data_IF_464753836808
#
_entry.id   IF_464753836808
#
_cell.length_a   1.000
_cell.length_b   1.000
_cell.length_c   1.000
_cell.angle_alpha   90.00
_cell.angle_beta   90.00
_cell.angle_gamma   90.00
#
_symmetry.space_group_name_H-M   'P 1'
#
loop_
_entity.id
_entity.type
_entity.pdbx_description
1 polymer ?
#
# COMPACT_ATOMS: atom_id res chain seq x y z
N UNK A 1 26.83 -12.21 15.91
CA UNK A 1 25.26 -13.91 15.71
C UNK A 1 24.77 -13.12 14.80
N UNK A 2 24.44 -13.81 13.59
CA UNK A 2 23.92 -13.44 12.83
C UNK A 2 21.87 -13.15 13.04
N UNK A 3 21.76 -12.50 14.21
CA UNK A 3 20.60 -13.09 14.14
C UNK A 3 19.58 -12.38 13.45
N UNK A 4 18.65 -13.29 12.67
CA UNK A 4 17.34 -13.23 11.57
C UNK A 4 17.89 -12.08 10.63
N UNK A 5 19.08 -12.73 9.43
CA UNK A 5 19.50 -12.22 8.41
C UNK A 5 19.08 -10.62 7.97
N UNK A 6 19.87 -9.70 8.87
CA UNK A 6 20.43 -8.13 8.66
C UNK A 6 20.36 -7.98 7.19
N UNK A 7 21.26 -8.73 6.48
CA UNK A 7 21.19 -7.94 4.98
C UNK A 7 19.94 -8.17 4.53
N UNK A 8 18.62 -9.20 4.88
CA UNK A 8 17.16 -9.47 3.84
C UNK A 8 16.67 -7.90 4.28
N UNK A 9 17.32 -7.96 5.48
CA UNK A 9 15.75 -6.72 6.33
C UNK A 9 16.31 -5.28 5.66
N UNK A 10 17.72 -5.25 5.63
CA UNK A 10 18.19 -3.62 4.82
C UNK A 10 17.47 -3.88 3.17
N UNK A 11 17.56 -5.19 2.50
CA UNK A 11 17.14 -5.29 1.25
C UNK A 11 15.56 -4.83 1.06
N UNK A 12 14.75 -5.47 2.12
CA UNK A 12 13.73 -5.02 2.19
C UNK A 12 13.34 -3.96 2.17
N UNK A 13 14.15 -3.01 3.27
CA UNK A 13 13.55 -1.30 3.38
C UNK A 13 13.96 -0.75 2.42
N UNK A 14 15.00 -0.79 1.77
CA UNK A 14 15.76 -0.46 0.81
C UNK A 14 14.52 -0.48 -0.59
N UNK A 15 14.25 -1.66 -0.70
CA UNK A 15 12.94 -1.91 -1.75
C UNK A 15 11.47 -1.34 -1.38
N UNK A 16 11.39 -1.03 0.17
CA UNK A 16 9.99 -0.25 0.58
C UNK A 16 10.58 0.94 -0.04
N UNK A 17 11.74 1.62 0.78
CA UNK A 17 11.48 3.20 0.04
C UNK A 17 11.69 3.34 -1.66
N UNK A 18 12.41 2.47 -2.35
CA UNK A 18 12.08 2.51 -3.87
C UNK A 18 10.64 2.56 -4.44
N UNK A 19 9.92 1.40 -3.76
CA UNK A 19 8.37 1.50 -4.34
C UNK A 19 7.51 2.74 -3.93
N UNK A 20 8.02 3.58 -3.03
CA UNK A 20 7.62 5.08 -2.45
C UNK A 20 8.06 6.26 -2.74
N UNK A 21 9.81 5.92 -3.73
CA UNK A 21 10.06 6.61 -4.83
C UNK A 21 9.70 6.69 -5.72
N UNK A 22 9.05 5.15 -6.37
CA UNK A 22 8.50 4.94 -7.30
C UNK A 22 8.71 6.17 -9.05
N UNK A 23 8.23 7.20 -8.81
CA UNK A 23 8.48 8.54 -9.79
C UNK A 23 9.67 8.40 -10.21
N UNK A 24 10.64 8.43 -9.45
CA UNK A 24 12.61 8.97 -9.69
C UNK A 24 13.15 8.05 -10.43
N UNK A 25 12.75 7.05 -9.66
CA UNK A 25 13.88 5.79 -10.29
C UNK A 25 13.53 4.90 -11.27
N UNK A 26 14.25 4.29 -11.61
CA UNK A 26 14.21 2.98 -12.54
C UNK A 26 13.21 1.93 -11.88
N UNK A 27 11.98 1.18 -12.13
CA UNK A 27 11.08 0.06 -11.43
C UNK A 27 12.00 -1.15 -11.96
N UNK A 28 12.62 -1.69 -11.22
CA UNK A 28 12.93 -3.14 -11.39
C UNK A 28 12.15 -3.77 -11.22
N UNK A 29 12.23 -5.85 -11.40
CA UNK A 29 11.48 -6.42 -11.30
C UNK A 29 10.63 -6.90 -9.61
N UNK A 30 11.67 -6.48 -9.03
CA UNK A 30 11.69 -6.84 -7.82
C UNK A 30 10.35 -5.43 -7.00
N UNK A 31 10.73 -4.72 -7.34
CA UNK A 31 9.74 -3.72 -7.03
C UNK A 31 8.42 -3.56 -7.40
N UNK A 32 8.34 -3.95 -8.41
CA UNK A 32 6.93 -4.01 -8.67
C UNK A 32 6.26 -5.61 -8.28
N UNK A 33 7.18 -6.39 -8.20
CA UNK A 33 6.54 -7.40 -7.38
C UNK A 33 6.11 -7.71 -6.00
N UNK A 34 6.99 -6.50 -5.00
CA UNK A 34 6.62 -6.23 -4.08
C UNK A 34 5.40 -5.42 -4.07
N UNK A 35 5.77 -4.25 -4.58
CA UNK A 35 4.25 -3.52 -4.66
C UNK A 35 2.85 -4.12 -5.26
N UNK A 36 3.02 -5.57 -5.85
CA UNK A 36 1.90 -6.25 -6.14
C UNK A 36 1.41 -7.02 -4.88
N UNK A 37 2.12 -7.58 -4.06
CA UNK A 37 2.32 -8.41 -2.74
C UNK A 37 1.62 -7.32 -1.64
N UNK A 38 2.22 -5.97 -1.71
CA UNK A 38 1.54 -4.77 -1.21
C UNK A 38 -0.30 -4.54 -1.20
N UNK A 39 -0.57 -4.49 -2.54
CA UNK A 39 -1.98 -4.46 -2.92
C UNK A 39 -2.77 -5.45 -2.85
N UNK A 40 -2.49 -6.68 -2.35
CA UNK A 40 -3.09 -7.96 -2.18
C UNK A 40 -3.20 -7.69 -0.40
N UNK A 41 -2.31 -7.24 0.25
CA UNK A 41 -2.04 -7.33 1.73
C UNK A 41 -3.43 -5.88 2.46
N UNK A 42 -3.55 -5.38 0.98
CA UNK A 42 -4.63 -4.28 2.12
C UNK A 42 -5.92 -4.48 2.38
N UNK A 43 -6.62 -5.14 2.57
CA UNK A 43 -7.39 -6.31 3.54
C UNK A 43 -7.24 -6.50 4.53
N UNK A 44 -5.86 -7.13 4.50
CA UNK A 44 -5.09 -7.43 5.80
C UNK A 44 -5.13 -6.31 6.68
N UNK A 45 -4.69 -5.27 6.34
CA UNK A 45 -4.06 -3.81 6.55
C UNK A 45 -4.84 -3.13 7.40
N UNK A 46 -6.33 -3.37 6.52
CA UNK A 46 -7.49 -2.53 7.12
C UNK A 46 -7.91 -3.06 8.31
N UNK A 47 -7.80 -4.66 8.46
CA UNK A 47 -8.75 -5.38 9.57
C UNK A 47 -7.55 -4.80 10.71
N UNK A 48 -6.50 -5.19 10.37
CA UNK A 48 -5.57 -4.91 11.68
C UNK A 48 -5.02 -3.64 12.13
N UNK A 49 -5.37 -2.53 11.26
CA UNK A 49 -6.09 -0.97 11.78
C UNK A 49 -7.61 -1.08 12.41
N UNK A 50 -8.35 -1.77 12.18
CA UNK A 50 -9.86 -1.78 13.06
C UNK A 50 -9.49 -2.52 14.09
N UNK A 51 -8.82 -3.54 14.34
CA UNK A 51 -8.29 -4.53 15.33
C UNK A 51 -7.25 -4.09 16.34
N UNK A 52 -6.58 -2.92 16.20
CA UNK A 52 -5.85 -1.88 16.84
C UNK A 52 -6.62 -0.70 17.79
N UNK A 53 -7.41 -0.12 16.60
CA UNK A 53 -8.22 0.29 17.34
C UNK A 53 -9.74 0.27 18.35
N UNK A 54 -10.30 -0.99 17.97
CA UNK A 54 -11.46 -1.84 18.96
C UNK A 54 -10.23 -2.00 20.18
N UNK A 55 -9.43 -2.75 20.07
CA UNK A 55 -8.76 -2.64 21.68
C UNK A 55 -8.19 -1.68 22.15
N UNK A 56 -7.80 -0.66 21.23
CA UNK A 56 -6.83 1.04 22.18
C UNK A 56 -8.08 1.86 22.25
N UNK A 57 -9.35 1.89 21.73
CA UNK A 57 -10.38 2.66 22.18
C UNK A 57 -11.12 2.09 23.54
N UNK A 58 -11.30 0.71 23.41
CA UNK A 58 -11.70 -0.31 24.44
C UNK A 58 -13.53 -0.28 23.75
N UNK A 59 -13.83 0.03 22.71
CA UNK A 59 -15.09 0.17 22.06
C UNK A 59 -16.05 -0.98 21.76
N UNK A 60 -15.04 -2.28 23.04
CA UNK A 60 -15.72 -3.58 22.96
C UNK A 60 -16.36 -3.82 24.29
N UNK A 61 -15.82 -2.67 25.26
CA UNK A 61 -16.51 -2.66 26.61
C UNK A 61 -17.73 -1.51 26.00
N UNK A 62 -17.39 -0.13 25.78
CA UNK A 62 -18.71 0.48 25.44
C UNK A 62 -19.86 -0.25 24.06
N UNK A 63 -19.81 -1.13 23.63
CA UNK A 63 -20.36 -2.02 22.34
C UNK A 63 -20.63 -1.05 21.31
N UNK A 64 -19.74 0.08 21.43
CA UNK A 64 -19.77 0.64 20.25
C UNK A 64 -18.80 0.25 18.90
N UNK A 65 -19.39 -0.92 17.89
CA UNK A 65 -18.76 -1.20 17.13
C UNK A 65 -18.26 0.57 16.07
N UNK A 66 -18.89 1.04 15.61
CA UNK A 66 -18.89 1.59 14.67
C UNK A 66 -17.83 3.27 14.94
N UNK A 67 -17.06 3.30 16.41
CA UNK A 67 -16.30 3.91 16.88
C UNK A 67 -15.15 4.29 15.80
N UNK A 68 -14.53 3.28 15.66
CA UNK A 68 -13.44 3.43 14.65
C UNK A 68 -13.60 3.73 13.39
N UNK A 69 -14.69 3.67 12.77
CA UNK A 69 -15.36 4.16 11.66
C UNK A 69 -15.82 5.61 11.60
N UNK A 70 -16.42 5.97 12.52
CA UNK A 70 -17.28 7.36 13.06
C UNK A 70 -15.83 8.13 13.40
N UNK A 71 -14.70 7.77 13.73
CA UNK A 71 -13.84 8.33 14.03
C UNK A 71 -12.85 9.03 12.52
N UNK A 72 -12.95 10.38 12.02
CA UNK A 72 -12.11 10.86 11.32
C UNK A 72 -10.58 10.45 11.23
N UNK A 73 -9.70 10.61 12.32
CA UNK A 73 -8.58 10.33 12.23
C UNK A 73 -8.18 8.76 12.07
N UNK A 74 -9.16 7.38 12.47
CA UNK A 74 -9.01 6.41 11.87
C UNK A 74 -9.56 6.22 10.65
N UNK A 75 -10.31 6.86 10.37
CA UNK A 75 -11.27 6.61 8.96
C UNK A 75 -10.14 7.21 8.00
N UNK A 76 -9.46 8.39 8.08
CA UNK A 76 -8.75 8.81 7.10
C UNK A 76 -7.18 7.92 6.77
N UNK A 77 -6.72 7.61 7.98
CA UNK A 77 -5.20 6.23 8.06
C UNK A 77 -6.16 4.84 7.31
N UNK A 78 -7.15 4.45 7.55
CA UNK A 78 -7.68 3.23 6.72
C UNK A 78 -8.14 3.64 5.40
N UNK A 79 -8.24 4.79 4.87
CA UNK A 79 -7.79 5.66 4.03
C UNK A 79 -6.81 5.55 2.73
N UNK A 80 -5.59 5.72 3.49
CA UNK A 80 -4.50 6.46 3.38
C UNK A 80 -3.89 4.67 3.02
N UNK A 81 -3.86 3.63 4.03
CA UNK A 81 -3.48 2.47 3.95
C UNK A 81 -3.80 1.77 2.97
N UNK A 82 -5.25 2.31 2.40
CA UNK A 82 -5.22 1.26 1.47
C UNK A 82 -5.20 1.88 0.02
N UNK A 83 -4.95 3.32 -0.23
CA UNK A 83 -5.15 4.26 -1.64
C UNK A 83 -3.40 4.38 -1.60
N UNK A 84 -2.57 4.01 -0.84
CA UNK A 84 -1.29 4.51 -1.17
C UNK A 84 -0.22 3.26 -1.95
N UNK A 85 -0.95 1.89 -1.85
CA UNK A 85 -0.21 0.93 -2.41
C UNK A 85 -0.77 0.77 -3.49
N UNK A 86 -1.97 1.19 -4.34
CA UNK A 86 -2.46 1.55 -5.28
C UNK A 86 -1.67 2.56 -6.28
N UNK A 87 -1.57 3.33 -5.43
CA UNK A 87 -0.96 4.63 -5.94
C UNK A 87 0.49 4.26 -6.71
N UNK A 88 1.37 4.01 -5.33
CA UNK A 88 2.77 3.37 -5.63
C UNK A 88 2.66 2.59 -7.13
N UNK A 89 1.15 1.44 -7.46
CA UNK A 89 1.33 0.93 -8.41
C UNK A 89 1.46 1.43 -9.57
N UNK A 90 -0.07 2.36 -9.79
CA UNK A 90 0.12 3.22 -10.55
C UNK A 90 1.40 4.18 -11.62
N UNK A 91 2.12 5.08 -10.21
CA UNK A 91 2.94 5.22 -10.51
C UNK A 91 4.33 4.25 -11.16
N UNK A 92 4.60 3.39 -11.07
CA UNK A 92 5.28 2.24 -11.04
C UNK A 92 4.77 1.98 -12.80
N UNK A 93 3.39 1.64 -12.70
CA UNK A 93 2.88 1.37 -14.60
C UNK A 93 3.45 3.12 -15.39
N UNK A 94 3.12 3.97 -14.64
CA UNK A 94 3.35 5.20 -15.23
C UNK A 94 4.87 5.40 -16.03
N UNK A 95 5.98 5.41 -14.98
CA UNK A 95 7.40 5.60 -15.18
C UNK A 95 7.70 4.15 -16.18
N UNK A 96 7.08 3.01 -16.00
CA UNK A 96 7.66 2.34 -17.59
C UNK A 96 6.78 2.50 -18.67
N UNK A 97 5.61 3.34 -18.77
CA UNK A 97 5.35 3.89 -19.82
C UNK A 97 5.89 4.84 -20.21
N UNK A 98 6.60 5.95 -19.59
CA UNK A 98 7.71 6.97 -19.82
C UNK A 98 8.81 6.30 -20.42
N UNK A 99 9.36 5.42 -19.96
CA UNK A 99 10.44 4.50 -20.23
C UNK A 99 10.46 3.65 -21.62
N UNK A 100 9.31 2.85 -21.91
CA UNK A 100 9.49 1.72 -22.71
C UNK A 100 7.91 2.53 -23.87
N UNK A 101 7.33 3.18 -23.52
CA UNK A 101 6.26 3.64 -24.61
C UNK A 101 5.22 2.81 -25.03
N UNK A 102 4.94 1.56 -24.44
CA UNK A 102 4.22 0.55 -24.29
C UNK A 102 2.72 0.99 -23.88
N UNK A 103 2.13 0.73 -24.82
CA UNK A 103 0.35 0.97 -24.54
C UNK A 103 0.11 -0.06 -23.40
N UNK A 104 0.51 -1.44 -23.47
CA UNK A 104 0.28 -2.02 -22.34
C UNK A 104 0.49 -2.02 -20.81
N UNK A 105 1.38 -0.74 -20.31
CA UNK A 105 2.23 -0.20 -19.15
C UNK A 105 0.52 0.88 -19.14
N UNK A 106 0.13 1.24 -20.05
CA UNK A 106 -1.15 2.42 -19.81
C UNK A 106 -2.40 2.43 -19.59
N UNK A 107 -2.95 0.60 -20.30
CA UNK A 107 -3.72 -0.12 -19.63
C UNK A 107 -3.92 -0.24 -18.29
N UNK A 108 -2.80 -0.67 -18.30
CA UNK A 108 -2.44 -1.35 -16.63
C UNK A 108 -2.31 -0.42 -15.60
N UNK A 109 -1.64 0.90 -16.02
CA UNK A 109 -1.64 2.45 -15.20
C UNK A 109 -3.22 2.41 -15.03
N UNK A 110 -4.26 2.60 -16.05
CA UNK A 110 -5.84 2.75 -16.11
C UNK A 110 -6.23 2.14 -15.22
N UNK A 111 -6.01 0.47 -15.06
CA UNK A 111 -6.88 -0.71 -13.99
C UNK A 111 -6.14 0.21 -12.53
N UNK A 112 -5.29 0.49 -12.54
CA UNK A 112 -5.10 0.85 -10.78
C UNK A 112 -5.90 2.10 -10.22
N UNK A 113 -5.55 3.16 -11.26
CA UNK A 113 -6.40 4.41 -10.99
C UNK A 113 -7.95 3.70 -10.68
N UNK A 114 -8.55 3.34 -11.77
CA UNK A 114 -9.57 2.63 -11.53
C UNK A 114 -9.78 2.25 -10.09
N UNK A 115 -9.37 1.33 -9.48
CA UNK A 115 -8.82 0.66 -8.19
C UNK A 115 -8.83 1.38 -6.97
N UNK A 116 -8.07 3.03 -7.69
CA UNK A 116 -7.90 3.62 -6.17
C UNK A 116 -9.31 4.39 -6.53
N UNK A 117 -9.86 5.06 -7.38
CA UNK A 117 -11.49 5.63 -7.52
C UNK A 117 -12.11 4.92 -6.64
N UNK A 118 -12.46 3.90 -6.98
CA UNK A 118 -13.37 2.72 -6.18
C UNK A 118 -12.82 2.48 -4.86
N UNK A 119 -11.73 2.87 -4.34
CA UNK A 119 -11.53 2.14 -3.25
C UNK A 119 -11.47 3.81 -1.85
N UNK A 120 -11.64 4.82 -2.79
CA UNK A 120 -12.16 5.95 -2.77
C UNK A 120 -13.35 6.16 -1.97
#
# INVERSE_FOLDING_TARGET
>A
FNIAYQSSRYRFLQVIKNIVFSPLYKVIMLDFFMADQLCSQVPLLRNLEYIACYYITGSYKTQDYGYCIRTTHYRDLAYAVSFLPYYWRAMQCARRWFDEGQASHLVNLGKYVSAMLAAG
#
